data_IF_240958193179
#
_entry.id   IF_240958193179
#
_cell.length_a   1.000
_cell.length_b   1.000
_cell.length_c   1.000
_cell.angle_alpha   90.00
_cell.angle_beta   90.00
_cell.angle_gamma   90.00
#
_symmetry.space_group_name_H-M   'P 1'
#
loop_
_entity.id
_entity.type
_entity.pdbx_description
1 polymer ?
#
# COMPACT_ATOMS: atom_id res chain seq x y z
N UNK A 1 -15.39 8.12 15.25
CA UNK A 1 -14.57 9.55 14.78
C UNK A 1 -15.11 10.09 13.04
N UNK A 2 -14.71 11.46 13.40
CA UNK A 2 -15.35 11.97 12.20
C UNK A 2 -14.09 11.86 10.94
N UNK A 3 -14.92 11.17 9.60
CA UNK A 3 -14.21 11.46 8.10
C UNK A 3 -13.16 12.67 8.18
N UNK A 4 -11.53 11.70 8.31
CA UNK A 4 -10.57 13.04 7.78
C UNK A 4 -10.05 12.89 6.40
N UNK A 5 -9.21 13.60 6.09
CA UNK A 5 -7.59 13.68 5.02
C UNK A 5 -6.77 14.36 5.32
N UNK A 6 -5.53 13.83 5.75
CA UNK A 6 -4.71 14.76 6.20
C UNK A 6 -3.58 14.54 4.88
N UNK A 7 -3.48 16.03 4.22
CA UNK A 7 -2.38 15.78 2.97
C UNK A 7 -0.87 16.18 3.60
N UNK A 8 0.09 15.42 3.42
CA UNK A 8 1.41 15.82 4.09
C UNK A 8 2.40 17.05 2.70
N UNK A 9 3.14 17.31 3.60
CA UNK A 9 3.76 18.46 2.94
C UNK A 9 4.18 18.39 1.13
N UNK A 10 4.29 19.35 0.24
CA UNK A 10 4.80 19.09 -1.63
C UNK A 10 5.66 17.89 -1.13
N UNK A 11 6.78 18.32 -0.47
CA UNK A 11 8.42 17.84 -0.04
C UNK A 11 8.27 16.14 0.13
N UNK A 12 6.78 15.50 0.80
CA UNK A 12 6.50 14.09 0.60
C UNK A 12 5.64 13.81 -0.18
N UNK A 13 5.53 14.35 -1.62
CA UNK A 13 5.36 13.80 -3.02
C UNK A 13 4.03 13.69 -2.80
N UNK A 14 3.11 12.88 -3.23
CA UNK A 14 1.68 12.81 -3.34
C UNK A 14 0.80 12.08 -1.87
N UNK A 15 1.64 12.07 -0.97
CA UNK A 15 1.50 11.19 0.58
C UNK A 15 0.08 12.09 1.19
N UNK A 16 -0.63 10.88 1.20
CA UNK A 16 -2.00 11.40 1.75
C UNK A 16 -3.23 10.45 2.43
N UNK A 17 -3.04 10.84 4.06
CA UNK A 17 -4.26 9.70 4.74
C UNK A 17 -5.67 9.89 4.72
N UNK A 18 -6.33 8.85 4.36
CA UNK A 18 -7.87 8.75 4.52
C UNK A 18 -8.44 8.41 5.80
N UNK A 19 -8.97 8.88 6.53
CA UNK A 19 -9.65 8.17 8.24
C UNK A 19 -11.31 8.41 7.48
N UNK A 20 -11.18 7.10 7.60
CA UNK A 20 -13.23 6.80 7.49
C UNK A 20 -13.68 6.39 8.54
N UNK A 21 -12.57 5.87 9.61
CA UNK A 21 -13.05 6.11 11.20
C UNK A 21 -12.15 5.80 12.05
N UNK A 22 -11.88 5.21 12.92
CA UNK A 22 -11.21 4.56 14.27
C UNK A 22 -10.20 3.61 13.55
N UNK A 23 -10.64 2.69 12.86
CA UNK A 23 -9.96 1.53 12.56
C UNK A 23 -9.53 1.52 11.14
N UNK A 24 -10.41 2.24 10.22
CA UNK A 24 -10.27 1.99 8.78
C UNK A 24 -9.21 3.53 8.38
N UNK A 25 -8.19 2.70 8.10
CA UNK A 25 -7.05 4.24 7.11
C UNK A 25 -6.90 3.72 6.37
N UNK A 26 -6.81 4.62 5.06
CA UNK A 26 -5.93 4.18 3.66
C UNK A 26 -4.83 5.38 3.62
N UNK A 27 -3.32 5.02 3.51
CA UNK A 27 -2.63 5.49 3.01
C UNK A 27 -2.57 5.75 1.19
N UNK A 28 -2.41 6.74 0.66
CA UNK A 28 -2.01 7.06 -0.78
C UNK A 28 -0.44 7.51 -0.76
N UNK A 29 0.15 6.75 -1.28
CA UNK A 29 1.78 6.89 -1.45
C UNK A 29 2.92 7.02 -0.41
N UNK A 30 3.81 7.01 -0.58
CA UNK A 30 4.68 7.28 0.53
C UNK A 30 6.20 7.55 -0.23
N UNK A 31 6.25 8.84 0.94
CA UNK A 31 7.40 9.23 0.77
C UNK A 31 8.49 10.16 2.09
N UNK A 32 8.89 8.79 2.82
CA UNK A 32 9.61 9.19 3.88
C UNK A 32 10.50 9.34 3.97
N UNK A 33 11.70 10.39 4.35
CA UNK A 33 12.97 10.71 4.53
C UNK A 33 13.52 10.45 5.82
N UNK A 34 14.88 10.30 5.95
CA UNK A 34 15.72 9.88 7.02
C UNK A 34 15.62 11.29 7.81
N UNK A 35 15.97 11.55 8.86
CA UNK A 35 15.90 12.78 10.06
C UNK A 35 16.73 13.81 9.22
N UNK A 36 18.27 13.47 8.95
CA UNK A 36 18.89 14.09 8.19
C UNK A 36 17.95 15.23 7.39
N UNK A 37 17.76 14.43 6.36
CA UNK A 37 16.80 14.88 5.19
C UNK A 37 15.85 15.32 5.28
N UNK A 38 14.96 15.32 6.30
CA UNK A 38 13.99 16.24 7.00
C UNK A 38 14.02 17.38 7.59
N UNK A 39 15.23 17.09 8.29
CA UNK A 39 15.54 18.56 8.81
C UNK A 39 16.19 19.75 7.74
N UNK A 40 16.89 19.36 6.65
CA UNK A 40 17.32 19.58 5.79
C UNK A 40 16.14 19.94 4.61
N UNK A 41 15.04 19.10 4.39
CA UNK A 41 14.45 19.55 3.07
C UNK A 41 12.91 20.29 3.95
N UNK A 42 12.87 20.34 5.01
CA UNK A 42 11.74 20.95 5.81
C UNK A 42 10.36 19.79 5.10
N UNK A 43 11.03 18.19 5.40
CA UNK A 43 9.59 17.11 5.00
C UNK A 43 9.24 16.88 6.53
N UNK A 44 7.84 16.55 6.50
CA UNK A 44 7.27 15.78 7.36
C UNK A 44 7.76 14.15 7.70
N UNK A 45 7.98 14.04 9.13
CA UNK A 45 7.93 12.67 9.53
C UNK A 45 6.95 11.56 9.31
N UNK A 46 6.33 11.13 8.22
CA UNK A 46 5.39 10.59 7.74
C UNK A 46 4.90 9.39 8.88
N UNK A 47 6.07 8.29 8.92
CA UNK A 47 5.97 7.40 9.75
C UNK A 47 5.24 7.63 11.38
N UNK A 48 6.22 8.74 12.26
CA UNK A 48 5.70 9.39 13.13
C UNK A 48 3.89 9.59 13.24
N UNK A 49 3.78 10.34 12.38
CA UNK A 49 2.64 10.90 11.84
C UNK A 49 1.64 9.59 12.19
N UNK A 50 1.70 8.62 11.53
CA UNK A 50 1.02 7.41 11.56
C UNK A 50 1.32 6.89 12.73
N UNK A 51 2.10 6.65 13.53
CA UNK A 51 2.26 6.24 14.65
C UNK A 51 0.91 6.75 15.50
N UNK A 52 1.23 8.58 15.50
CA UNK A 52 -0.04 9.08 16.16
C UNK A 52 -1.50 8.83 15.57
N UNK A 53 -1.64 8.46 14.42
CA UNK A 53 -3.21 8.65 13.83
C UNK A 53 -3.62 6.85 13.76
N UNK A 54 -2.83 5.70 13.25
CA UNK A 54 -3.46 4.57 13.48
C UNK A 54 -3.58 3.70 14.56
N UNK A 55 -4.96 2.80 14.91
CA UNK A 55 -5.14 2.24 15.06
C UNK A 55 -4.19 1.12 15.85
N UNK A 56 -4.10 0.99 17.24
CA UNK A 56 -3.29 -0.16 17.93
C UNK A 56 -3.86 -1.64 18.37
N UNK A 57 -3.29 -2.49 17.36
CA UNK A 57 -4.01 -3.78 17.36
C UNK A 57 -2.83 -4.54 18.01
N UNK A 58 -3.54 -5.71 18.54
CA UNK A 58 -2.36 -6.53 19.92
C UNK A 58 -0.99 -5.92 20.02
N UNK A 59 -0.83 -4.69 20.16
CA UNK A 59 0.45 -3.85 20.14
C UNK A 59 1.48 -3.66 18.98
N UNK A 60 0.86 -3.37 18.17
CA UNK A 60 0.68 -3.13 16.49
C UNK A 60 0.31 -2.31 15.99
N UNK A 61 0.57 -1.17 15.43
CA UNK A 61 -0.23 -0.38 14.56
C UNK A 61 -0.55 -0.62 12.93
N UNK A 62 -1.56 -0.44 12.57
CA UNK A 62 -2.12 -0.86 11.71
C UNK A 62 -3.09 0.04 10.53
N UNK A 63 -2.23 -0.37 9.43
CA UNK A 63 -2.62 0.77 8.10
C UNK A 63 -3.59 -0.35 7.37
N UNK A 64 -5.01 -0.20 6.98
CA UNK A 64 -6.01 -0.78 6.41
C UNK A 64 -5.77 -1.08 4.97
N UNK A 65 -5.29 0.04 4.01
CA UNK A 65 -4.80 -0.06 2.93
C UNK A 65 -3.25 0.70 2.53
N UNK A 66 -2.45 0.31 1.99
CA UNK A 66 -1.68 1.15 1.38
C UNK A 66 -2.04 1.03 -0.34
N UNK A 67 -2.22 2.14 -0.57
CA UNK A 67 -2.29 2.29 -1.94
C UNK A 67 -1.55 3.26 -2.75
N UNK A 68 -0.71 2.77 -3.37
CA UNK A 68 0.63 3.21 -4.24
C UNK A 68 0.60 3.44 -5.77
N UNK A 69 0.15 4.66 -6.19
CA UNK A 69 0.08 4.57 -7.69
C UNK A 69 0.99 4.36 -8.60
N UNK A 70 2.07 4.57 -8.65
CA UNK A 70 3.19 4.22 -8.97
C UNK A 70 4.44 3.72 -8.53
N UNK A 71 5.65 3.61 -8.99
CA UNK A 71 6.93 2.66 -8.25
C UNK A 71 8.30 4.09 -8.31
N UNK A 72 7.70 5.12 -8.72
CA UNK A 72 8.59 6.40 -8.72
C UNK A 72 8.65 6.36 -7.34
N UNK A 73 10.21 7.33 -6.89
CA UNK A 73 10.74 7.42 -5.76
C UNK A 73 10.05 7.89 -5.21
N UNK A 74 9.08 8.91 -5.26
CA UNK A 74 8.55 9.88 -4.89
C UNK A 74 7.07 9.85 -4.25
N UNK A 75 6.89 8.09 -4.49
CA UNK A 75 5.38 7.93 -4.17
C UNK A 75 6.04 6.40 -3.13
N UNK A 76 6.77 6.10 -3.43
CA UNK A 76 7.50 4.56 -2.24
C UNK A 76 8.59 4.72 -1.91
N UNK A 77 9.26 6.20 -1.58
CA UNK A 77 10.57 6.29 -0.42
C UNK A 77 10.13 5.47 1.42
N UNK A 78 11.41 4.64 1.38
CA UNK A 78 11.17 4.32 2.86
C UNK A 78 10.37 3.63 3.11
N UNK A 79 9.63 2.94 2.49
CA UNK A 79 8.66 1.43 2.92
C UNK A 79 9.24 0.64 4.17
N UNK A 80 10.52 0.33 3.97
CA UNK A 80 10.94 -0.54 5.20
C UNK A 80 11.46 0.41 6.08
N UNK A 81 11.46 1.64 5.86
CA UNK A 81 11.02 2.49 7.67
C UNK A 81 10.32 2.33 7.94
N UNK A 82 8.74 2.33 7.71
CA UNK A 82 7.85 2.78 8.05
C UNK A 82 7.07 1.38 8.45
N UNK A 83 6.91 0.43 7.38
CA UNK A 83 6.16 -0.36 7.42
C UNK A 83 7.03 -2.26 7.48
N UNK A 84 6.38 -2.98 8.00
CA UNK A 84 6.67 -4.14 8.52
C UNK A 84 6.43 -4.68 6.74
N UNK A 85 7.79 -5.56 6.56
CA UNK A 85 8.34 -6.14 5.26
C UNK A 85 8.74 -7.67 5.65
N UNK A 86 7.75 -8.51 5.55
CA UNK A 86 8.24 -9.95 6.05
C UNK A 86 9.82 -10.14 5.81
N UNK A 87 10.53 -9.79 5.00
CA UNK A 87 11.90 -10.52 3.95
C UNK A 87 13.08 -9.33 4.50
N UNK A 88 12.55 -8.43 4.75
CA UNK A 88 13.50 -6.96 4.85
C UNK A 88 13.44 -6.82 6.24
N UNK A 89 12.41 -6.82 7.13
CA UNK A 89 12.39 -6.03 8.92
C UNK A 89 11.80 -7.12 9.73
N UNK A 90 11.51 -8.67 9.72
CA UNK A 90 11.10 -9.11 10.12
C UNK A 90 10.75 -9.01 11.65
N UNK A 91 12.52 -8.63 12.22
CA UNK A 91 12.39 -8.73 13.54
C UNK A 91 11.74 -7.07 14.39
N UNK A 92 11.70 -6.56 13.35
CA UNK A 92 11.64 -4.68 14.03
C UNK A 92 9.78 -5.39 14.63
N UNK A 93 9.72 -4.37 15.58
CA UNK A 93 8.19 -4.32 16.14
C UNK A 93 7.20 -3.12 16.19
N UNK A 94 8.18 -2.09 15.43
CA UNK A 94 7.48 -0.99 15.31
C UNK A 94 7.03 -0.33 14.38
N UNK A 95 7.45 -1.24 13.22
CA UNK A 95 7.16 -1.28 11.82
C UNK A 95 5.20 -1.36 11.96
N UNK A 96 4.81 -0.50 10.99
CA UNK A 96 3.05 -0.56 10.72
C UNK A 96 2.69 -1.81 10.19
N UNK A 97 1.70 -2.55 10.11
CA UNK A 97 1.33 -3.70 9.37
C UNK A 97 0.53 -3.35 8.23
N UNK A 98 0.57 -3.30 7.02
CA UNK A 98 -0.06 -2.86 6.07
C UNK A 98 -1.19 -4.40 5.80
N UNK A 99 -2.36 -4.32 5.95
CA UNK A 99 -3.19 -4.94 6.27
C UNK A 99 -4.00 -5.21 4.79
N UNK A 100 -3.49 -4.85 3.70
CA UNK A 100 -4.00 -4.87 2.42
C UNK A 100 -2.83 -3.99 1.33
N UNK A 101 -2.68 -4.56 0.27
CA UNK A 101 -1.31 -3.62 -0.63
C UNK A 101 -2.50 -3.31 -1.93
N UNK A 102 -2.27 -2.29 -2.39
CA UNK A 102 -2.78 -1.33 -3.17
C UNK A 102 -1.96 -0.85 -4.41
N UNK A 103 -1.69 -1.64 -5.29
CA UNK A 103 -0.61 -1.32 -6.75
C UNK A 103 -1.22 -1.21 -8.05
N UNK A 104 -0.71 -0.95 -8.84
CA UNK A 104 -0.61 -0.86 -10.27
C UNK A 104 -0.43 -2.54 -11.21
N UNK A 105 -0.82 -3.20 -11.73
CA UNK A 105 -0.04 -4.51 -12.63
C UNK A 105 1.32 -3.67 -12.94
N UNK A 106 1.76 -2.53 -13.10
CA UNK A 106 2.42 -2.20 -13.86
C UNK A 106 4.40 -2.31 -12.27
N UNK A 107 3.76 -2.61 -11.22
CA UNK A 107 4.81 -2.54 -10.18
C UNK A 107 5.66 -4.23 -10.47
N UNK A 108 5.05 -5.10 -11.45
CA UNK A 108 5.43 -6.18 -11.81
C UNK A 108 6.49 -6.15 -13.32
N UNK A 109 6.80 -5.23 -13.82
CA UNK A 109 7.47 -4.96 -14.72
C UNK A 109 9.52 -5.48 -14.12
N UNK A 110 10.21 -5.56 -15.20
CA UNK A 110 11.55 -5.75 -14.97
C UNK A 110 12.24 -4.18 -14.36
N UNK A 111 11.90 -3.41 -15.03
CA UNK A 111 12.59 -2.08 -15.11
C UNK A 111 12.27 -0.95 -13.91
N UNK A 112 11.52 -1.84 -12.27
CA UNK A 112 11.72 -1.38 -11.34
C UNK A 112 12.87 -0.88 -10.42
N UNK A 113 13.52 0.25 -10.09
CA UNK A 113 14.68 0.95 -9.56
C UNK A 113 14.53 1.46 -8.71
N UNK A 114 15.54 1.07 -7.64
CA UNK A 114 15.56 1.88 -6.24
C UNK A 114 14.70 1.50 -5.55
N UNK A 115 14.23 2.32 -5.28
CA UNK A 115 13.20 2.27 -3.73
C UNK A 115 11.48 1.84 -4.23
N UNK A 116 11.63 1.46 -5.38
CA UNK A 116 10.41 1.09 -6.46
C UNK A 116 10.65 -0.58 -6.12
N UNK A 117 12.03 -0.98 -5.98
CA UNK A 117 12.17 -2.67 -5.83
C UNK A 117 11.16 -3.23 -4.63
N UNK A 118 11.23 -2.37 -3.55
CA UNK A 118 10.81 -2.61 -2.09
C UNK A 118 9.38 -2.96 -2.04
N UNK A 119 8.35 -2.38 -3.03
CA UNK A 119 6.98 -2.15 -3.17
C UNK A 119 7.18 -3.37 -3.82
N UNK A 120 8.02 -4.02 -5.02
CA UNK A 120 7.96 -4.64 -5.78
C UNK A 120 8.02 -5.93 -5.29
N UNK A 121 8.99 -6.36 -4.06
CA UNK A 121 9.01 -7.32 -3.79
C UNK A 121 8.20 -7.75 -2.85
N UNK A 122 7.51 -6.91 -1.87
CA UNK A 122 5.51 -6.97 -1.17
C UNK A 122 4.86 -7.29 -2.34
N UNK A 123 4.37 -6.59 -3.15
CA UNK A 123 3.70 -6.84 -4.01
C UNK A 123 3.77 -8.91 -4.82
N UNK A 124 5.23 -8.99 -5.11
CA UNK A 124 5.07 -10.18 -5.55
C UNK A 124 4.92 -11.28 -4.57
N UNK A 125 5.54 -10.57 -3.33
CA UNK A 125 5.73 -11.72 -2.15
C UNK A 125 3.74 -12.26 -1.79
N UNK A 126 3.01 -11.32 -2.11
CA UNK A 126 1.35 -11.38 -1.86
C UNK A 126 1.05 -12.28 -2.91
N UNK A 127 1.67 -12.02 -4.69
CA UNK A 127 1.02 -12.30 -5.73
C UNK A 127 1.55 -13.58 -5.72
N UNK A 128 2.79 -14.52 -5.15
CA UNK A 128 3.10 -15.73 -5.05
C UNK A 128 2.49 -16.43 -3.98
N UNK A 129 2.29 -15.45 -2.60
CA UNK A 129 0.76 -16.52 -1.78
C UNK A 129 -0.27 -16.78 -2.13
N UNK A 130 -0.83 -15.70 -3.25
CA UNK A 130 -2.76 -15.99 -4.05
C UNK A 130 -1.87 -16.48 -4.88
N UNK A 131 -1.25 -16.98 -5.71
CA UNK A 131 -0.80 -17.82 -6.98
C UNK A 131 -0.85 -19.50 -6.38
N UNK A 132 -0.26 -19.62 -5.19
CA UNK A 132 0.43 -20.86 -4.54
C UNK A 132 -0.78 -21.60 -4.23
N UNK A 133 -0.87 -22.73 -4.59
CA UNK A 133 -2.94 -23.46 -4.43
C UNK A 133 -2.71 -23.83 -3.26
N UNK A 134 -1.56 -23.97 -2.48
CA UNK A 134 -1.55 -24.10 -0.78
C UNK A 134 -1.31 -23.50 -0.22
N UNK A 135 -1.24 -21.70 -0.36
CA UNK A 135 -1.46 -21.31 0.35
C UNK A 135 -2.23 -19.73 0.11
N UNK A 136 -3.05 -20.13 -0.98
CA UNK A 136 -4.07 -19.18 -1.57
C UNK A 136 -4.95 -19.15 -0.43
N UNK A 137 -5.63 -19.65 0.31
CA UNK A 137 -6.34 -19.46 1.05
C UNK A 137 -5.81 -18.26 2.26
N UNK A 138 -4.37 -18.41 2.52
CA UNK A 138 -3.75 -16.96 2.97
C UNK A 138 -3.54 -15.87 2.46
N UNK A 139 -3.69 -15.60 1.32
CA UNK A 139 -3.66 -14.30 0.26
C UNK A 139 -4.94 -13.45 0.86
N UNK A 140 -6.08 -14.17 1.60
CA UNK A 140 -7.07 -13.47 2.02
C UNK A 140 -6.79 -12.99 3.26
N UNK A 141 -5.60 -13.44 4.20
CA UNK A 141 -5.75 -12.68 5.47
C UNK A 141 -5.26 -11.36 5.36
N UNK A 142 -4.76 -10.24 6.58
CA UNK A 142 -4.88 -9.13 6.57
C UNK A 142 -3.57 -9.65 7.05
N UNK A 143 -2.39 -8.64 5.99
CA UNK A 143 -0.99 -8.69 5.68
C UNK A 143 -0.35 -9.31 4.99
N UNK A 144 -1.67 -10.21 4.05
CA UNK A 144 -1.22 -10.94 2.57
C UNK A 144 -1.78 -10.14 1.13
N UNK A 145 -3.33 -9.54 1.70
CA UNK A 145 -4.46 -9.29 0.67
C UNK A 145 -3.64 -7.94 -0.34
N UNK A 146 -4.05 -8.30 -1.17
CA UNK A 146 -3.07 -8.24 -2.41
C UNK A 146 -4.75 -7.43 -3.41
N UNK A 147 -4.61 -6.21 -3.98
CA UNK A 147 -5.43 -5.68 -5.31
C UNK A 147 -4.71 -4.50 -6.05
N UNK A 148 -4.68 -5.48 -7.74
CA UNK A 148 -3.71 -4.68 -9.04
C UNK A 148 -5.10 -4.39 -9.48
N UNK A 149 -4.01 -2.95 -9.89
CA UNK A 149 -5.18 -2.01 -10.59
C UNK A 149 -4.59 -2.11 -12.26
N UNK A 150 -5.18 -1.84 -13.59
CA UNK A 150 -4.79 -2.06 -14.18
C UNK A 150 -5.09 -3.71 -14.91
N UNK A 151 -4.15 -3.39 -16.14
CA UNK A 151 -4.33 -5.01 -16.88
C UNK A 151 -2.69 -5.30 -17.44
N UNK A 152 -2.29 -6.58 -17.13
CA UNK A 152 -1.17 -7.28 -18.01
C UNK A 152 -1.27 -8.51 -18.29
N UNK A 153 -1.49 -8.61 -19.71
CA UNK A 153 -2.14 -9.84 -20.19
C UNK A 153 -0.99 -10.72 -20.60
N UNK A 154 0.54 -10.30 -20.25
CA UNK A 154 1.65 -11.24 -19.95
C UNK A 154 2.21 -11.75 -18.75
N UNK A 155 1.05 -11.23 -17.61
CA UNK A 155 1.45 -11.66 -16.11
C UNK A 155 0.00 -12.26 -15.79
N UNK A 156 0.15 -13.95 -16.07
CA UNK A 156 -1.22 -14.57 -15.75
C UNK A 156 -1.20 -15.43 -14.45
N UNK A 157 -0.33 -14.78 -13.74
CA UNK A 157 -0.56 -14.85 -11.88
C UNK A 157 -1.74 -14.06 -11.73
N UNK A 158 -1.51 -12.90 -12.16
CA UNK A 158 -2.97 -11.78 -11.77
C UNK A 158 -3.87 -12.33 -11.77
N UNK A 159 -4.42 -13.67 -12.90
CA UNK A 159 -6.14 -14.23 -12.79
C UNK A 159 -6.12 -15.13 -11.55
N UNK A 160 -5.02 -15.06 -10.38
CA UNK A 160 -5.35 -16.11 -9.16
C UNK A 160 -5.58 -15.08 -8.54
N UNK A 161 -5.52 -14.18 -8.22
CA UNK A 161 -6.01 -13.03 -7.88
C UNK A 161 -7.41 -12.91 -7.93
N UNK A 162 -9.12 -13.03 -6.73
CA UNK A 162 -10.39 -12.32 -7.33
C UNK A 162 -10.40 -11.78 -8.22
N UNK A 163 -11.60 -11.31 -8.64
CA UNK A 163 -11.83 -10.35 -9.69
C UNK A 163 -12.47 -8.98 -8.94
N UNK A 164 -12.30 -8.98 -7.80
CA UNK A 164 -12.81 -7.77 -7.16
C UNK A 164 -11.50 -7.14 -6.90
N UNK A 165 -10.46 -8.41 -6.38
CA UNK A 165 -9.01 -7.46 -6.43
C UNK A 165 -8.74 -7.21 -7.59
N UNK A 166 -9.03 -7.17 -8.70
CA UNK A 166 -7.77 -6.62 -9.91
C UNK A 166 -9.17 -6.03 -10.86
N UNK A 167 -9.72 -4.52 -10.39
CA UNK A 167 -10.19 -3.67 -10.69
C UNK A 167 -9.30 -3.19 -11.97
N UNK A 168 -10.80 -2.68 -13.38
CA UNK A 168 -9.65 -1.68 -14.45
C UNK A 168 -10.29 -0.26 -13.98
N UNK A 169 -10.06 0.36 -15.60
CA UNK A 169 -10.12 1.77 -15.36
C UNK A 169 -11.40 1.57 -15.33
N UNK A 170 -12.02 2.98 -14.75
CA UNK A 170 -13.75 3.42 -14.42
C UNK A 170 -14.59 2.11 -13.12
N UNK A 171 -13.94 0.76 -12.62
CA UNK A 171 -14.30 0.18 -11.82
C UNK A 171 -14.18 0.88 -10.59
N UNK A 172 -15.43 0.46 -10.02
CA UNK A 172 -15.98 0.97 -8.38
C UNK A 172 -15.02 0.23 -7.24
N UNK A 173 -14.72 0.26 -6.42
CA UNK A 173 -13.50 -0.32 -5.38
C UNK A 173 -14.51 -0.04 -4.19
N UNK A 174 -15.06 -0.87 -3.45
CA UNK A 174 -16.45 -0.98 -2.53
C UNK A 174 -15.65 -1.64 -1.16
N UNK A 175 -14.54 -2.33 -1.70
CA UNK A 175 -13.92 -2.63 -0.08
C UNK A 175 -12.77 -2.85 0.28
N UNK A 176 -12.34 -2.27 1.64
CA UNK A 176 -11.08 -2.29 2.33
C UNK A 176 -10.60 -3.41 3.10
N UNK A 177 -9.74 -3.53 3.09
CA UNK A 177 -8.86 -4.98 4.36
C UNK A 177 -10.31 -6.03 3.92
N UNK A 178 -10.86 -6.51 2.94
CA UNK A 178 -11.76 -7.54 2.52
C UNK A 178 -13.27 -7.04 3.41
N UNK A 179 -12.98 -5.95 3.60
CA UNK A 179 -14.81 -5.59 4.69
C UNK A 179 -15.43 -4.30 3.33
N UNK A 180 -16.66 -4.53 3.04
CA UNK A 180 -17.35 -3.59 2.77
C UNK A 180 -17.56 -2.03 3.71
N UNK A 181 -17.11 -0.87 2.65
CA UNK A 181 -17.62 0.67 2.77
C UNK A 181 -18.36 1.36 1.96
N UNK A 182 -18.20 2.33 2.66
CA UNK A 182 -19.57 3.03 1.97
C UNK A 182 -18.64 4.51 1.86
N UNK A 183 -17.81 4.02 0.38
CA UNK A 183 -16.55 4.94 -0.48
C UNK A 183 -16.60 4.12 -1.84
N UNK A 184 -16.42 4.78 -2.32
CA UNK A 184 -16.07 4.65 -4.13
C UNK A 184 -15.11 5.09 -4.35
N UNK A 185 -13.80 4.43 -4.42
CA UNK A 185 -12.84 4.62 -5.47
C UNK A 185 -12.76 4.20 -6.89
N UNK A 186 -12.90 5.17 -7.55
CA UNK A 186 -12.50 4.82 -9.15
C UNK A 186 -11.46 5.42 -9.60
N UNK A 187 -10.79 4.38 -10.09
CA UNK A 187 -9.72 5.04 -10.78
C UNK A 187 -9.77 4.93 -12.36
N UNK A 188 -9.51 6.74 -12.53
CA UNK A 188 -10.02 6.85 -13.83
C UNK A 188 -9.40 6.70 -15.22
N UNK A 189 -8.20 5.82 -14.87
CA UNK A 189 -7.28 5.75 -16.28
C UNK A 189 -6.29 4.42 -15.58
N UNK A 190 -5.95 3.76 -16.57
CA UNK A 190 -5.09 2.60 -16.46
C UNK A 190 -3.60 4.07 -16.43
N UNK A 191 -2.73 3.70 -15.44
CA UNK A 191 -1.79 4.75 -14.71
C UNK A 191 -0.52 4.43 -16.04
N UNK A 192 -0.99 4.67 -17.41
CA UNK A 192 -0.12 4.89 -18.65
C UNK A 192 -0.42 5.50 -19.76
N UNK A 193 0.42 7.12 -20.00
CA UNK A 193 0.46 7.33 -21.09
C UNK A 193 1.90 6.86 -21.39
#
# INVERSE_FOLDING_TARGET
ADKQIIFYPVENGASALLKLDEETHILFDLNQFDEETREEKNCWDVHGSLIEELPNVDGRRRLSVLCVTHADKDHCRGLDKVFYLPEQNKDQKEMIHIDELWVTAEIFSEDVEDEGEMLQKEAKRRLDIAANPNSARQAQEMGNRLVVFGRRDDLTDLNKLPREQRPTAGEIVSTVAGEHINLYLVIKADFWI
#
